data_IF_107844377811
#
_entry.id   IF_107844377811
#
_cell.length_a   1.000
_cell.length_b   1.000
_cell.length_c   1.000
_cell.angle_alpha   90.00
_cell.angle_beta   90.00
_cell.angle_gamma   90.00
#
_symmetry.space_group_name_H-M   'P 1'
#
loop_
_entity.id
_entity.type
_entity.pdbx_description
1 polymer ?
#
# COMPACT_ATOMS: atom_id res chain seq x y z
N UNK A 1 -13.19 7.35 -1.10
CA UNK A 1 -12.71 7.93 -2.64
C UNK A 1 -11.58 7.74 -2.02
N UNK A 2 -11.05 7.61 -3.28
CA UNK A 2 -9.39 6.73 -3.28
C UNK A 2 -8.65 7.43 -2.15
N UNK A 3 -8.53 8.86 -2.84
CA UNK A 3 -7.73 10.01 -1.63
C UNK A 3 -7.74 10.24 -0.23
N UNK A 4 -9.25 10.27 0.58
CA UNK A 4 -9.34 9.76 1.89
C UNK A 4 -8.89 8.92 2.68
N UNK A 5 -8.22 7.86 1.35
CA UNK A 5 -7.50 6.43 2.19
C UNK A 5 -6.03 6.92 2.91
N UNK A 6 -5.72 6.12 3.54
CA UNK A 6 -4.47 6.74 4.32
C UNK A 6 -3.77 5.02 5.52
N UNK A 7 -2.36 5.19 4.70
CA UNK A 7 -1.75 3.66 5.52
C UNK A 7 -0.15 4.07 5.39
N UNK A 8 0.49 4.04 6.45
CA UNK A 8 1.78 3.94 7.05
C UNK A 8 2.04 2.83 7.85
N UNK A 9 2.43 1.70 6.58
CA UNK A 9 2.80 0.53 7.45
C UNK A 9 4.13 0.08 6.80
N UNK A 10 4.99 -0.96 8.13
CA UNK A 10 6.08 -2.03 7.45
C UNK A 10 5.50 -3.14 8.17
N UNK A 11 5.61 -3.97 6.81
CA UNK A 11 4.66 -4.89 6.45
C UNK A 11 5.50 -6.10 7.17
N UNK A 12 4.39 -7.12 7.48
CA UNK A 12 4.86 -8.60 8.41
C UNK A 12 4.38 -9.54 7.68
N UNK A 13 3.13 -8.87 7.47
CA UNK A 13 2.47 -9.98 6.53
C UNK A 13 1.60 -9.55 5.14
N UNK A 14 2.46 -9.89 4.08
CA UNK A 14 2.23 -8.89 2.54
C UNK A 14 0.89 -9.39 2.32
N UNK A 15 0.42 -8.33 1.64
CA UNK A 15 -1.47 -8.78 0.96
C UNK A 15 -1.65 -10.06 -0.14
N UNK A 16 -2.44 -10.66 -0.14
CA UNK A 16 -2.58 -11.71 -0.53
C UNK A 16 -2.57 -11.36 -2.37
N UNK A 17 -2.21 -12.13 -3.14
CA UNK A 17 -2.06 -11.88 -4.83
C UNK A 17 -3.30 -12.11 -5.46
N UNK A 18 -4.11 -11.30 -6.51
CA UNK A 18 -5.26 -11.78 -6.87
C UNK A 18 -6.31 -11.48 -5.99
N UNK A 19 -6.73 -11.25 -4.43
CA UNK A 19 -7.57 -10.95 -3.45
C UNK A 19 -7.85 -9.67 -4.64
N UNK A 20 -9.60 -9.80 -4.19
CA UNK A 20 -10.66 -8.88 -4.28
C UNK A 20 -10.29 -7.69 -3.32
N UNK A 21 -9.89 -8.12 -2.56
CA UNK A 21 -9.89 -6.81 -1.09
C UNK A 21 -8.38 -7.35 -0.78
N UNK A 22 -7.91 -5.62 -0.65
CA UNK A 22 -6.81 -5.39 0.15
C UNK A 22 -6.28 -5.52 1.35
N UNK A 23 -5.65 -6.40 1.92
CA UNK A 23 -5.32 -6.43 3.38
C UNK A 23 -3.80 -6.76 3.53
N UNK A 24 -3.53 -6.14 4.43
CA UNK A 24 -2.10 -5.90 4.80
C UNK A 24 -1.76 -6.04 5.93
N UNK A 25 -0.72 -6.72 6.84
CA UNK A 25 -0.81 -6.03 7.96
C UNK A 25 0.67 -6.51 8.90
N UNK A 26 0.97 -5.59 9.61
CA UNK A 26 2.47 -5.46 10.39
C UNK A 26 2.48 -4.33 11.16
N UNK A 27 3.06 -3.51 11.41
CA UNK A 27 3.39 -2.27 12.56
C UNK A 27 3.52 -0.71 11.65
N UNK A 28 3.22 -0.37 12.44
CA UNK A 28 2.96 1.18 12.33
C UNK A 28 4.90 2.03 12.86
N UNK A 29 5.05 2.29 11.74
CA UNK A 29 6.89 2.33 11.91
C UNK A 29 7.14 3.37 12.89
N UNK A 30 6.33 4.40 13.50
CA UNK A 30 6.48 5.52 14.59
C UNK A 30 6.34 4.63 15.78
N UNK A 31 5.00 4.32 15.86
CA UNK A 31 5.05 4.14 17.10
C UNK A 31 4.78 2.55 17.66
N UNK A 32 5.25 1.75 16.57
CA UNK A 32 5.20 0.03 16.63
C UNK A 32 4.34 -0.87 16.77
N UNK A 33 2.86 0.02 17.37
CA UNK A 33 1.84 -1.06 17.47
C UNK A 33 1.19 -1.37 16.36
N UNK A 34 1.01 -2.62 16.47
CA UNK A 34 0.07 -3.46 15.68
C UNK A 34 -0.96 -2.85 14.93
N UNK A 35 -0.67 -3.30 13.15
CA UNK A 35 -1.65 -2.06 12.98
C UNK A 35 -1.90 -3.16 11.11
N UNK A 36 -3.54 -2.99 10.38
CA UNK A 36 -3.99 -3.55 9.50
C UNK A 36 -4.03 -2.56 8.82
N UNK A 37 -3.55 -2.56 7.62
CA UNK A 37 -4.38 -1.70 6.38
C UNK A 37 -5.21 -2.19 5.52
N UNK A 38 -6.87 -1.89 5.68
CA UNK A 38 -6.79 -2.88 4.34
C UNK A 38 -8.20 -1.42 3.61
N UNK A 39 -8.60 -2.03 2.41
CA UNK A 39 -9.33 -1.26 1.52
C UNK A 39 -10.37 -1.79 0.69
N UNK A 40 -11.32 -1.08 0.45
CA UNK A 40 -12.16 -1.68 -0.59
C UNK A 40 -11.79 -1.51 -1.75
N UNK A 41 -11.07 -0.79 -2.10
CA UNK A 41 -10.35 -0.28 -3.65
C UNK A 41 -9.64 -1.61 -4.05
N UNK A 42 -9.71 -1.84 -4.99
CA UNK A 42 -9.02 -2.85 -5.87
C UNK A 42 -7.12 -2.53 -6.05
N UNK A 43 -7.30 -0.97 -6.17
CA UNK A 43 -5.89 -0.66 -6.84
C UNK A 43 -4.17 -0.75 -6.35
N UNK A 44 -4.70 -1.04 -4.86
CA UNK A 44 -3.20 -0.93 -3.93
C UNK A 44 -2.98 -2.54 -4.54
N UNK A 45 -3.82 -3.52 -4.38
CA UNK A 45 -3.93 -4.85 -4.59
C UNK A 45 -2.90 -5.14 -6.16
N UNK A 46 -3.28 -4.35 -6.72
CA UNK A 46 -2.59 -4.43 -8.44
C UNK A 46 -0.93 -4.50 -8.19
N UNK A 47 -0.48 -4.01 -6.86
CA UNK A 47 0.90 -3.98 -7.13
C UNK A 47 1.00 -4.68 -5.58
N UNK A 48 0.61 -5.85 -5.25
CA UNK A 48 0.81 -6.56 -4.00
C UNK A 48 2.07 -7.83 -4.60
N UNK A 49 2.09 -7.66 -5.73
CA UNK A 49 3.47 -8.65 -6.64
C UNK A 49 4.70 -7.89 -5.93
N UNK A 50 4.66 -6.56 -6.27
CA UNK A 50 5.63 -5.49 -5.49
C UNK A 50 6.30 -5.59 -3.64
N UNK A 51 4.94 -6.15 -2.73
CA UNK A 51 5.54 -5.62 -1.43
C UNK A 51 5.66 -7.23 -0.86
N UNK A 52 6.51 -6.88 -0.16
CA UNK A 52 7.52 -7.87 0.66
C UNK A 52 7.64 -7.66 2.28
N UNK A 53 7.58 -8.76 2.90
CA UNK A 53 7.90 -8.63 4.33
C UNK A 53 9.49 -7.88 4.29
N UNK A 54 9.16 -6.51 5.25
CA UNK A 54 9.88 -5.38 5.85
C UNK A 54 10.00 -4.51 4.75
N UNK A 55 8.83 -4.47 3.79
CA UNK A 55 8.92 -3.23 3.25
C UNK A 55 8.05 -2.35 3.58
N UNK A 56 7.73 -0.97 3.61
CA UNK A 56 6.95 0.12 4.32
C UNK A 56 6.15 0.48 3.29
N UNK A 57 4.94 0.14 3.18
CA UNK A 57 3.52 0.84 1.97
C UNK A 57 2.97 1.93 2.67
N UNK A 58 3.35 2.98 1.85
CA UNK A 58 3.03 4.66 2.37
C UNK A 58 1.64 5.19 1.17
N UNK A 59 0.48 5.37 1.85
CA UNK A 59 -0.91 6.09 1.51
C UNK A 59 -1.09 7.14 2.62
N UNK A 60 -0.80 8.57 1.93
CA UNK A 60 -1.23 9.96 3.04
C UNK A 60 -2.44 10.14 2.27
N UNK A 61 -3.36 10.75 3.12
CA UNK A 61 -4.88 11.18 2.87
C UNK A 61 -4.91 12.68 1.93
N UNK A 62 -5.62 12.95 1.28
CA UNK A 62 -5.33 13.85 0.21
C UNK A 62 -4.35 13.09 -1.00
N UNK A 63 -3.61 12.21 -1.08
CA UNK A 63 -2.78 12.26 -2.43
C UNK A 63 -3.22 10.94 -3.10
N UNK A 64 -3.15 10.94 -4.38
CA UNK A 64 -3.60 10.11 -5.42
C UNK A 64 -2.33 9.32 -5.48
N UNK A 65 -1.18 9.33 -4.81
CA UNK A 65 0.13 8.41 -4.60
C UNK A 65 -0.04 7.65 -4.08
N UNK A 66 0.65 6.32 -3.79
CA UNK A 66 0.98 5.10 -3.37
C UNK A 66 2.33 4.32 -3.23
N UNK A 67 3.17 4.53 -2.33
CA UNK A 67 4.58 4.29 -2.42
C UNK A 67 4.90 3.17 -1.72
N UNK A 68 5.75 2.31 -2.34
CA UNK A 68 6.39 1.47 -1.30
C UNK A 68 7.55 1.29 -1.53
N UNK A 69 8.14 1.86 -0.13
CA UNK A 69 9.36 1.72 0.39
C UNK A 69 10.09 0.68 0.86
N UNK A 70 11.19 0.31 0.05
CA UNK A 70 12.36 -1.20 -0.37
C UNK A 70 13.22 -0.40 0.42
N UNK A 71 14.25 -1.25 0.96
CA UNK A 71 15.51 -0.97 1.76
C UNK A 71 16.65 -0.07 1.16
N UNK A 72 16.70 -0.13 -0.49
CA UNK A 72 17.47 0.68 -1.48
C UNK A 72 16.44 1.63 -2.66
N UNK A 73 15.54 1.62 -2.51
CA UNK A 73 14.34 2.19 -3.76
C UNK A 73 12.97 1.93 -3.35
N UNK A 74 12.12 3.41 -3.75
CA UNK A 74 10.86 3.43 -3.86
C UNK A 74 10.13 3.33 -4.97
N UNK A 75 9.33 2.71 -4.86
CA UNK A 75 8.24 2.67 -6.10
C UNK A 75 7.16 3.51 -5.67
N UNK A 76 6.37 4.22 -6.95
CA UNK A 76 5.71 5.59 -6.78
C UNK A 76 4.48 4.69 -8.09
N UNK A 77 3.03 4.60 -7.39
CA UNK A 77 2.52 4.60 -8.02
C UNK A 77 1.53 5.65 -8.17
N UNK A 78 0.93 6.16 -9.14
CA UNK A 78 0.28 7.38 -9.76
C UNK A 78 -1.21 7.01 -9.86
N UNK A 79 -2.49 6.76 -9.28
CA UNK A 79 -3.76 6.31 -9.99
C UNK A 79 -4.55 7.46 -10.92
N UNK A 80 -3.44 8.40 -11.61
CA UNK A 80 -4.15 9.24 -12.16
C UNK A 80 -3.18 8.76 -13.67
N UNK A 81 -2.49 8.17 -13.53
CA UNK A 81 -1.10 7.57 -14.81
C UNK A 81 -1.94 6.05 -14.98
N UNK A 82 -2.24 5.48 -14.02
CA UNK A 82 -2.86 4.12 -13.98
C UNK A 82 -4.25 3.79 -15.15
N UNK A 83 -5.13 5.07 -14.79
CA UNK A 83 -6.13 5.22 -15.72
C UNK A 83 -5.97 5.07 -17.41
N UNK A 84 -5.08 6.10 -17.82
CA UNK A 84 -4.81 6.12 -19.48
C UNK A 84 -4.34 5.04 -20.02
N UNK A 85 -3.87 3.86 -19.28
CA UNK A 85 -3.70 2.44 -20.02
C UNK A 85 -4.12 1.26 -20.22
N UNK A 86 -6.01 1.77 -19.92
CA UNK A 86 -7.11 0.75 -20.24
C UNK A 86 -7.67 1.14 -21.59
#
# INVERSE_FOLDING_TARGET
MLSQEECNLVIESPPKNNSVWFEVKGYDPISHEKKVCKTHNRWWNLFADEMDYGDTIVKKRGELIFAIHKKDTIIYHDWNTVTTKL
#
